data_IF_253268760003
#
_entry.id   IF_253268760003
#
_cell.length_a   1.000
_cell.length_b   1.000
_cell.length_c   1.000
_cell.angle_alpha   90.00
_cell.angle_beta   90.00
_cell.angle_gamma   90.00
#
_symmetry.space_group_name_H-M   'P 1'
#
loop_
_entity.id
_entity.type
_entity.pdbx_description
1 polymer ?
#
# COMPACT_ATOMS: atom_id res chain seq x y z
N UNK A 1 1.32 -4.31 17.85
CA UNK A 1 1.04 -5.81 17.35
C UNK A 1 1.49 -5.49 15.96
N UNK A 2 1.61 -6.73 15.02
CA UNK A 2 2.61 -7.26 14.03
C UNK A 2 1.48 -7.48 13.24
N UNK A 3 1.04 -7.56 11.69
CA UNK A 3 0.38 -8.35 10.80
C UNK A 3 1.39 -8.99 9.80
N UNK A 4 0.96 -10.75 9.71
CA UNK A 4 2.28 -11.14 8.37
C UNK A 4 1.06 -10.90 7.50
N UNK A 5 1.53 -10.23 6.16
CA UNK A 5 1.03 -10.93 5.11
C UNK A 5 1.52 -11.75 4.14
N UNK A 6 0.88 -12.63 3.47
CA UNK A 6 1.49 -14.31 2.77
C UNK A 6 0.90 -14.29 1.73
N UNK A 7 1.52 -14.90 0.23
CA UNK A 7 0.72 -15.10 -0.88
C UNK A 7 1.83 -16.22 -1.63
N UNK A 8 1.24 -17.09 -2.19
CA UNK A 8 2.35 -18.11 -2.66
C UNK A 8 3.13 -17.52 -3.71
N UNK A 9 2.73 -16.45 -4.49
CA UNK A 9 3.46 -15.63 -5.50
C UNK A 9 4.05 -14.44 -5.46
N UNK A 10 4.66 -14.15 -4.20
CA UNK A 10 5.06 -12.97 -3.52
C UNK A 10 5.79 -13.45 -2.04
N UNK A 11 6.86 -12.03 -2.06
CA UNK A 11 7.63 -12.64 -0.38
C UNK A 11 6.35 -11.65 0.70
N UNK A 12 6.36 -13.29 1.58
CA UNK A 12 5.70 -12.66 2.77
C UNK A 12 6.46 -11.20 3.41
N UNK A 13 5.86 -10.31 4.04
CA UNK A 13 6.23 -9.19 4.72
C UNK A 13 5.28 -8.95 5.80
N UNK A 14 5.31 -8.02 7.17
CA UNK A 14 4.99 -7.79 8.16
C UNK A 14 4.98 -6.17 8.00
N UNK A 15 3.54 -5.66 8.99
CA UNK A 15 3.22 -4.55 9.03
C UNK A 15 3.26 -4.40 10.59
N UNK A 16 2.80 -2.95 10.92
CA UNK A 16 2.62 -2.73 12.16
C UNK A 16 0.91 -2.66 12.23
N UNK A 17 0.46 -3.27 13.32
CA UNK A 17 -1.49 -3.70 13.22
C UNK A 17 -2.22 -2.00 12.75
N UNK A 18 -1.43 -1.06 13.09
CA UNK A 18 -2.36 0.53 13.02
C UNK A 18 -2.52 0.88 11.75
N UNK A 19 -1.15 0.19 10.97
CA UNK A 19 -0.94 0.71 9.34
C UNK A 19 -1.89 -0.31 8.72
N UNK A 20 -1.81 -1.79 9.19
CA UNK A 20 -2.31 -3.19 8.34
C UNK A 20 -3.92 -2.46 8.77
N UNK A 21 -4.59 -2.33 9.61
CA UNK A 21 -5.86 -2.29 9.69
C UNK A 21 -6.66 -1.05 8.62
N UNK A 22 -5.49 0.13 8.66
CA UNK A 22 -5.94 1.43 7.63
C UNK A 22 -6.19 0.65 6.40
N UNK A 23 -5.15 -0.11 5.93
CA UNK A 23 -5.30 -0.74 4.71
C UNK A 23 -6.22 -1.54 4.58
N UNK A 24 -6.07 -2.57 5.31
CA UNK A 24 -7.43 -3.39 5.06
C UNK A 24 -8.68 -2.69 5.45
N UNK A 25 -9.36 -2.20 6.33
CA UNK A 25 -10.18 -1.23 6.23
C UNK A 25 -10.81 -0.23 4.77
N UNK A 26 -9.54 0.49 3.90
CA UNK A 26 -9.77 0.60 2.61
C UNK A 26 -10.14 -0.33 1.61
N UNK A 27 -9.80 -1.92 1.92
CA UNK A 27 -9.97 -2.87 0.47
C UNK A 27 -11.60 -3.16 1.78
N UNK A 28 -12.13 -2.93 2.23
CA UNK A 28 -13.32 -3.17 2.67
C UNK A 28 -13.15 -4.68 3.85
N UNK A 29 -11.73 -4.76 4.05
CA UNK A 29 -11.68 -6.07 5.35
C UNK A 29 -10.97 -5.40 6.69
N UNK A 30 -11.71 -4.76 6.91
CA UNK A 30 -11.37 -4.04 8.01
C UNK A 30 -11.65 -4.11 9.18
N UNK A 31 -11.15 -3.99 10.73
CA UNK A 31 -11.53 -4.76 11.57
C UNK A 31 -11.02 -6.38 11.63
N UNK A 32 -10.89 -7.03 11.05
CA UNK A 32 -10.28 -8.59 11.12
C UNK A 32 -8.46 -8.33 11.07
N UNK A 33 -8.43 -9.11 11.93
CA UNK A 33 -6.59 -9.10 12.42
C UNK A 33 -6.37 -10.46 11.68
N UNK A 34 -7.26 -10.78 10.90
CA UNK A 34 -7.10 -12.50 10.60
C UNK A 34 -7.79 -12.86 9.11
N UNK A 35 -7.10 -12.88 8.09
CA UNK A 35 -8.11 -13.06 6.54
C UNK A 35 -7.28 -13.62 5.91
N UNK A 36 -8.16 -13.39 4.38
CA UNK A 36 -7.60 -13.88 3.06
C UNK A 36 -8.88 -12.96 1.81
N UNK A 37 -7.79 -13.01 0.89
CA UNK A 37 -8.95 -12.56 -0.16
C UNK A 37 -8.22 -13.39 -1.38
N UNK A 38 -9.22 -13.69 -1.84
CA UNK A 38 -9.02 -14.67 -3.15
C UNK A 38 -10.23 -14.47 -4.70
N UNK A 39 -9.68 -14.56 -5.98
CA UNK A 39 -10.38 -14.74 -7.58
C UNK A 39 -10.35 -13.65 -7.77
N UNK A 40 -12.15 -13.20 -7.78
CA UNK A 40 -12.66 -11.92 -8.07
C UNK A 40 -12.52 -10.76 -6.71
N UNK A 41 -11.98 -11.06 -5.96
CA UNK A 41 -11.97 -10.35 -4.70
C UNK A 41 -11.06 -9.75 -5.03
N UNK A 42 -9.63 -10.24 -5.46
CA UNK A 42 -8.51 -9.16 -5.74
C UNK A 42 -8.50 -8.00 -6.17
N UNK A 43 -9.38 -7.92 -7.57
CA UNK A 43 -8.83 -6.85 -8.35
C UNK A 43 -10.12 -6.03 -7.91
N UNK A 44 -11.15 -6.26 -6.96
CA UNK A 44 -12.31 -5.57 -6.32
C UNK A 44 -11.15 -4.60 -5.00
N UNK A 45 -10.29 -5.41 -4.40
CA UNK A 45 -9.79 -5.31 -3.38
C UNK A 45 -8.50 -3.97 -3.97
N UNK A 46 -7.65 -3.85 -4.67
CA UNK A 46 -6.61 -2.87 -5.49
C UNK A 46 -7.76 -1.85 -5.66
N UNK A 47 -8.79 -2.21 -6.61
CA UNK A 47 -9.19 -1.09 -7.29
C UNK A 47 -9.84 0.25 -5.85
N UNK A 48 -10.63 -0.44 -4.76
CA UNK A 48 -10.92 0.28 -3.53
C UNK A 48 -9.64 0.74 -3.10
N UNK A 49 -8.38 -0.12 -2.86
CA UNK A 49 -7.60 0.80 -1.82
C UNK A 49 -6.53 1.41 -2.69
N UNK A 50 -6.65 1.42 -4.51
CA UNK A 50 -6.41 2.75 -5.22
C UNK A 50 -7.14 4.17 -4.58
N UNK A 51 -8.47 3.70 -5.08
CA UNK A 51 -9.58 5.03 -4.89
C UNK A 51 -9.60 5.73 -3.69
N UNK A 52 -9.28 4.99 -2.88
CA UNK A 52 -9.29 5.15 -0.86
C UNK A 52 -8.16 6.19 -1.15
N UNK A 53 -6.88 5.49 -1.26
CA UNK A 53 -5.29 6.46 -1.67
C UNK A 53 -5.61 7.76 -2.07
N UNK A 54 -6.21 7.51 -3.70
CA UNK A 54 -6.54 8.73 -4.04
C UNK A 54 -7.21 9.93 -2.97
N UNK A 55 -8.24 9.81 -2.55
CA UNK A 55 -9.23 10.82 -1.41
C UNK A 55 -8.26 11.15 -0.35
N UNK A 56 -7.43 10.19 0.10
CA UNK A 56 -6.69 10.47 1.06
C UNK A 56 -5.89 11.29 0.83
N UNK A 57 -4.82 11.25 -0.51
CA UNK A 57 -4.04 12.39 -0.98
C UNK A 57 -4.77 13.51 -1.32
N UNK A 58 -6.21 14.18 -1.63
CA UNK A 58 -6.87 15.14 -1.64
C UNK A 58 -7.39 15.97 -0.66
N UNK A 59 -7.20 15.01 0.58
CA UNK A 59 -7.52 15.55 2.10
C UNK A 59 -6.29 16.35 2.49
N UNK A 60 -4.89 16.01 2.04
CA UNK A 60 -3.87 16.38 2.68
C UNK A 60 -2.94 17.15 1.74
N UNK A 61 -3.37 18.85 2.62
CA UNK A 61 -2.75 19.97 1.59
C UNK A 61 -0.81 20.36 1.77
N UNK A 62 -0.52 18.94 1.21
CA UNK A 62 0.90 18.90 1.71
C UNK A 62 1.30 17.66 0.05
N UNK A 63 2.41 18.07 -0.70
CA UNK A 63 3.20 17.67 -1.56
C UNK A 63 3.05 16.80 -2.60
N UNK A 64 2.60 17.93 -3.73
CA UNK A 64 3.29 17.44 -4.94
C UNK A 64 3.93 16.50 -5.09
N UNK A 65 3.33 15.66 -6.37
CA UNK A 65 3.88 14.62 -7.78
C UNK A 65 5.19 14.23 -7.55
N UNK A 66 5.19 13.24 -7.25
CA UNK A 66 6.41 12.40 -7.96
C UNK A 66 6.14 10.56 -8.58
N UNK A 67 5.27 10.72 -9.58
CA UNK A 67 5.33 10.03 -10.58
C UNK A 67 5.74 10.83 -11.73
N UNK A 68 6.64 10.78 -12.46
CA UNK A 68 7.13 10.30 -14.16
C UNK A 68 8.72 10.55 -13.86
N UNK A 69 9.14 9.44 -14.41
CA UNK A 69 10.20 8.90 -14.65
C UNK A 69 11.04 9.85 -15.89
N UNK A 70 11.96 10.96 -15.88
CA UNK A 70 12.59 11.49 -16.87
C UNK A 70 13.53 11.84 -16.70
N UNK A 71 14.84 11.39 -17.17
CA UNK A 71 16.25 12.18 -17.01
C UNK A 71 16.42 13.45 -17.37
N UNK A 72 17.22 14.30 -16.75
CA UNK A 72 17.90 15.43 -17.22
C UNK A 72 18.49 16.16 -16.13
N UNK A 73 19.83 16.38 -16.19
CA UNK A 73 20.66 17.10 -15.58
C UNK A 73 20.15 18.29 -15.28
N UNK A 74 20.18 19.16 -13.77
CA UNK A 74 20.04 20.25 -13.97
C UNK A 74 20.06 20.32 -12.32
N UNK A 75 21.14 21.17 -11.74
CA UNK A 75 21.68 21.72 -10.46
C UNK A 75 21.09 22.68 -10.54
N UNK A 76 20.00 22.94 -9.19
CA UNK A 76 19.42 23.76 -8.31
C UNK A 76 19.62 23.53 -7.26
N UNK A 77 20.53 23.93 -6.17
CA UNK A 77 20.75 23.91 -4.61
C UNK A 77 19.04 25.47 -4.64
N UNK A 78 18.53 24.83 -3.34
CA UNK A 78 17.74 26.00 -2.51
C UNK A 78 17.01 25.23 -1.57
N UNK A 79 17.15 25.48 -0.36
CA UNK A 79 16.56 25.60 1.01
C UNK A 79 16.14 24.11 1.18
N UNK A 80 17.12 23.83 2.54
CA UNK A 80 16.59 22.76 3.91
C UNK A 80 15.33 22.93 4.01
N UNK A 81 14.60 21.56 4.07
CA UNK A 81 13.45 21.07 4.60
C UNK A 81 14.24 19.62 5.29
N UNK A 82 14.66 19.87 6.04
CA UNK A 82 14.61 18.64 7.32
C UNK A 82 13.45 17.47 7.70
N UNK A 83 12.22 18.19 6.28
CA UNK A 83 11.33 17.19 7.07
C UNK A 83 12.00 15.57 6.64
N UNK A 84 11.96 15.24 7.79
CA UNK A 84 12.20 13.56 7.65
C UNK A 84 11.46 12.98 7.26
N UNK A 85 11.43 12.86 5.87
CA UNK A 85 10.45 12.04 5.07
C UNK A 85 9.29 11.12 6.00
N UNK A 86 8.56 11.44 6.06
CA UNK A 86 7.44 10.91 6.97
C UNK A 86 6.85 9.87 5.67
N UNK A 87 7.30 8.53 5.76
CA UNK A 87 6.62 7.48 4.87
C UNK A 87 5.01 7.93 4.78
N UNK A 88 4.13 8.12 3.22
CA UNK A 88 3.42 8.19 3.33
C UNK A 88 2.48 6.58 4.01
N UNK A 89 1.38 7.15 4.30
CA UNK A 89 0.24 5.65 4.12
C UNK A 89 -0.01 5.21 2.36
N UNK A 90 0.70 5.52 1.56
CA UNK A 90 0.31 5.49 0.09
C UNK A 90 1.81 4.88 -0.42
N UNK A 91 2.94 4.99 0.25
CA UNK A 91 4.04 4.50 0.39
C UNK A 91 4.16 3.22 0.99
N UNK A 92 3.73 2.96 2.58
CA UNK A 92 3.17 1.71 2.95
C UNK A 92 2.40 0.44 2.36
N UNK A 93 1.46 1.31 1.31
CA UNK A 93 0.71 0.24 1.02
C UNK A 93 1.11 -0.56 -0.47
N UNK A 94 2.54 0.05 -1.33
CA UNK A 94 2.85 -0.27 -2.17
C UNK A 94 3.47 -2.05 -2.02
N UNK A 95 3.92 -2.43 -0.83
CA UNK A 95 4.31 -3.68 -1.18
C UNK A 95 2.71 -4.76 -1.21
N UNK A 96 2.28 -4.23 -0.55
CA UNK A 96 0.57 -5.16 -0.26
C UNK A 96 0.34 -4.87 -1.71
N UNK A 97 -0.12 -3.80 -2.42
CA UNK A 97 -0.22 -3.71 -3.98
C UNK A 97 0.13 -4.43 -5.04
N UNK A 98 1.78 -4.55 -4.66
CA UNK A 98 2.01 -5.62 -5.52
C UNK A 98 1.97 -6.95 -5.39
N UNK A 99 2.13 -7.55 -4.04
CA UNK A 99 1.46 -8.72 -3.51
C UNK A 99 -0.02 -9.03 -4.17
N UNK A 100 -1.19 -8.35 -4.37
CA UNK A 100 -2.32 -8.12 -4.88
C UNK A 100 -2.33 -8.15 -6.18
N UNK A 101 -1.06 -7.91 -6.79
CA UNK A 101 -1.31 -8.33 -8.18
C UNK A 101 -0.69 -9.30 -8.95
N UNK A 102 0.42 -9.78 -7.82
CA UNK A 102 0.82 -11.07 -8.37
C UNK A 102 -0.12 -12.14 -8.11
N UNK A 103 -0.86 -12.00 -6.84
CA UNK A 103 -1.92 -12.96 -6.73
C UNK A 103 -3.18 -13.24 -7.98
N UNK A 104 -3.37 -11.91 -7.99
CA UNK A 104 -4.62 -11.63 -9.09
C UNK A 104 -4.22 -12.84 -10.54
N UNK A 105 -2.89 -12.11 -10.83
CA UNK A 105 -2.40 -12.39 -12.30
C UNK A 105 -2.11 -14.15 -12.12
N UNK A 106 -1.70 -14.86 -11.06
CA UNK A 106 -1.90 -16.10 -11.28
C UNK A 106 -2.49 -16.93 -10.41
N UNK A 107 -3.80 -16.02 -10.24
CA UNK A 107 -5.07 -16.36 -9.59
C UNK A 107 -5.38 -17.62 -8.59
N UNK A 108 -4.24 -16.71 -7.53
CA UNK A 108 -4.19 -17.23 -6.31
C UNK A 108 -4.85 -16.69 -4.94
N UNK A 109 -3.79 -16.51 -4.02
CA UNK A 109 -4.37 -15.24 -2.86
C UNK A 109 -3.77 -14.73 -2.35
N UNK A 110 -4.03 -13.32 -1.62
CA UNK A 110 -3.33 -13.20 -0.34
C UNK A 110 -4.09 -13.31 1.06
N UNK A 111 -3.39 -13.38 2.12
CA UNK A 111 -3.88 -13.90 3.84
C UNK A 111 -3.00 -12.92 4.61
N UNK A 112 -3.49 -12.11 5.62
CA UNK A 112 -2.89 -11.51 6.75
C UNK A 112 -3.38 -12.27 7.44
N UNK A 113 -2.22 -12.22 9.07
CA UNK A 113 -2.60 -12.94 10.17
C UNK A 113 -1.67 -11.99 11.45
N UNK A 114 -2.07 -12.47 12.71
CA UNK A 114 -1.07 -11.72 13.70
C UNK A 114 0.24 -12.84 12.99
N UNK A 115 1.41 -11.92 13.03
CA UNK A 115 2.85 -12.24 13.56
C UNK A 115 3.15 -13.22 14.78
#
# INVERSE_FOLDING_TARGET
>A
MLIKFYSEESAEFVMLDSTADQLLTMMGHGGSTEGSVSGEALASAMDRLTSAMAREQDKSPASTKADENQADDEWDEDEDSDSAEEVTLSARAAPLMTMLRRARDSDGYVMWRPD
#
